data_IF_672353472033
#
_entry.id   IF_672353472033
#
_cell.length_a   1.000
_cell.length_b   1.000
_cell.length_c   1.000
_cell.angle_alpha   90.00
_cell.angle_beta   90.00
_cell.angle_gamma   90.00
#
_symmetry.space_group_name_H-M   'P 1'
#
loop_
_entity.id
_entity.type
_entity.pdbx_description
1 polymer ?
#
# COMPACT_ATOMS: atom_id res chain seq x y z
N UNK A 1 -20.80 -16.53 -10.00
CA UNK A 1 -19.35 -16.89 -9.94
C UNK A 1 -18.87 -16.67 -8.33
N UNK A 2 -17.66 -17.74 -7.59
CA UNK A 2 -17.15 -17.42 -6.24
C UNK A 2 -16.83 -15.92 -6.42
N UNK A 3 -17.27 -15.15 -5.09
CA UNK A 3 -16.56 -13.82 -5.62
C UNK A 3 -15.07 -13.79 -5.15
N UNK A 4 -14.32 -13.58 -5.94
CA UNK A 4 -13.24 -13.66 -5.98
C UNK A 4 -12.40 -12.88 -5.06
N UNK A 5 -12.90 -12.14 -4.36
CA UNK A 5 -12.73 -11.19 -3.27
C UNK A 5 -12.17 -12.19 -2.14
N UNK A 6 -10.70 -11.53 -1.46
CA UNK A 6 -10.39 -11.40 -0.28
C UNK A 6 -11.44 -10.73 0.73
N UNK A 7 -11.61 -11.26 1.97
CA UNK A 7 -12.54 -10.91 3.24
C UNK A 7 -12.00 -11.00 4.00
N UNK A 8 -11.48 -9.72 4.40
CA UNK A 8 -11.43 -9.03 5.58
C UNK A 8 -12.42 -9.15 6.64
N UNK A 9 -12.50 -10.23 7.77
CA UNK A 9 -13.87 -9.74 9.08
C UNK A 9 -13.06 -9.28 9.87
N UNK A 10 -13.99 -8.33 10.37
CA UNK A 10 -14.02 -7.50 11.69
C UNK A 10 -15.15 -7.36 12.46
N UNK A 11 -15.29 -6.85 13.70
CA UNK A 11 -16.16 -6.85 14.37
C UNK A 11 -16.44 -5.40 14.71
N UNK A 12 -17.97 -4.66 14.81
CA UNK A 12 -18.28 -3.51 14.88
C UNK A 12 -19.32 -3.57 15.65
N UNK A 13 -19.29 -1.86 16.63
CA UNK A 13 -20.87 -2.00 17.22
C UNK A 13 -21.44 -1.23 16.53
N UNK A 14 -22.62 -1.86 17.03
CA UNK A 14 -24.24 -1.39 16.14
C UNK A 14 -25.36 -1.46 16.55
N UNK A 15 -25.85 -0.23 17.60
CA UNK A 15 -26.80 -0.43 18.28
C UNK A 15 -26.45 -0.93 19.71
N UNK A 16 -25.67 -0.99 20.41
CA UNK A 16 -24.76 -1.97 21.30
C UNK A 16 -24.91 -3.06 21.44
N UNK A 17 -25.03 -3.80 20.00
CA UNK A 17 -24.11 -5.11 19.95
C UNK A 17 -23.22 -5.51 19.38
N UNK A 18 -22.45 -6.09 19.65
CA UNK A 18 -21.02 -6.78 18.77
C UNK A 18 -21.86 -6.98 17.63
N UNK A 19 -21.12 -6.86 16.44
CA UNK A 19 -21.95 -7.44 15.16
C UNK A 19 -20.83 -7.68 14.11
N UNK A 20 -20.81 -8.60 13.27
CA UNK A 20 -19.75 -9.49 12.39
C UNK A 20 -20.31 -8.84 11.41
N UNK A 21 -18.48 -8.10 10.69
CA UNK A 21 -18.85 -7.55 9.31
C UNK A 21 -17.71 -8.09 8.51
N UNK A 22 -17.16 -7.81 6.96
CA UNK A 22 -16.26 -7.49 6.15
C UNK A 22 -15.63 -6.63 5.25
N UNK A 23 -14.91 -6.61 5.00
CA UNK A 23 -14.25 -5.61 3.85
C UNK A 23 -13.98 -6.40 2.61
N UNK A 24 -14.33 -6.44 1.46
CA UNK A 24 -13.62 -7.45 0.49
C UNK A 24 -12.51 -6.61 -0.41
N UNK A 25 -11.63 -6.74 -0.54
CA UNK A 25 -10.39 -6.77 -0.95
C UNK A 25 -9.99 -7.73 -2.32
N UNK A 26 -9.10 -6.93 -3.33
CA UNK A 26 -9.07 -7.48 -4.37
C UNK A 26 -7.63 -8.37 -4.17
N UNK A 27 -7.66 -9.38 -4.87
CA UNK A 27 -6.49 -10.82 -4.42
C UNK A 27 -5.53 -9.87 -4.68
N UNK A 28 -4.77 -9.59 -6.14
CA UNK A 28 -3.79 -8.89 -6.17
C UNK A 28 -3.49 -7.77 -5.59
N UNK A 29 -4.19 -6.81 -5.17
CA UNK A 29 -4.24 -5.83 -4.43
C UNK A 29 -3.90 -6.22 -2.68
N UNK A 30 -4.21 -7.27 -2.52
CA UNK A 30 -4.22 -7.98 -1.25
C UNK A 30 -2.41 -8.95 -1.09
N UNK A 31 -2.15 -9.32 -1.94
CA UNK A 31 -0.86 -9.58 -2.18
C UNK A 31 0.11 -9.09 -2.71
N UNK A 32 -0.09 -7.41 -3.33
CA UNK A 32 1.06 -6.61 -3.17
C UNK A 32 0.67 -5.87 -1.70
N UNK A 33 0.29 -5.91 -0.94
CA UNK A 33 0.25 -5.25 -0.20
C UNK A 33 0.86 -6.53 1.07
N UNK A 34 0.43 -7.48 0.97
CA UNK A 34 1.40 -8.58 1.77
C UNK A 34 2.63 -8.58 1.30
N UNK A 35 2.99 -7.81 0.47
CA UNK A 35 4.64 -8.25 0.31
C UNK A 35 4.94 -6.38 0.61
N UNK A 36 4.72 -5.57 0.76
CA UNK A 36 4.49 -4.34 1.92
C UNK A 36 4.40 -4.62 3.04
N UNK A 37 4.16 -5.03 3.90
CA UNK A 37 4.09 -5.63 5.47
C UNK A 37 4.45 -6.35 5.82
N UNK A 38 5.22 -7.38 4.85
CA UNK A 38 5.99 -8.30 5.02
C UNK A 38 5.52 -10.11 5.58
N UNK A 39 4.75 -9.59 5.87
CA UNK A 39 3.71 -11.43 6.81
C UNK A 39 2.08 -10.81 6.08
N UNK A 40 1.21 -12.20 5.91
CA UNK A 40 -0.22 -12.23 5.72
C UNK A 40 -0.96 -11.80 6.95
N UNK A 41 -0.33 -12.42 7.89
CA UNK A 41 -1.07 -11.94 9.45
C UNK A 41 -0.89 -10.73 9.64
N UNK A 42 0.38 -9.60 8.85
CA UNK A 42 0.39 -8.05 9.66
C UNK A 42 -0.61 -7.46 8.66
N UNK A 43 -0.50 -7.78 7.48
CA UNK A 43 -1.62 -7.15 5.94
C UNK A 43 -3.11 -7.31 6.57
N UNK A 44 -3.29 -8.54 7.30
CA UNK A 44 -4.69 -9.15 7.74
C UNK A 44 -5.16 -7.83 9.06
N UNK A 45 -3.91 -7.69 10.00
CA UNK A 45 -4.20 -6.86 11.21
C UNK A 45 -4.35 -5.55 10.92
N UNK A 46 -3.40 -5.15 10.31
CA UNK A 46 -3.85 -3.37 9.75
C UNK A 46 -4.94 -3.47 8.88
N UNK A 47 -5.18 -4.33 8.14
CA UNK A 47 -6.63 -4.10 7.12
C UNK A 47 -7.63 -4.57 8.36
N UNK A 48 -7.66 -5.09 8.91
CA UNK A 48 -8.57 -5.06 10.29
C UNK A 48 -8.92 -3.80 11.04
N UNK A 49 -8.08 -3.19 11.39
CA UNK A 49 -7.96 -1.90 11.91
C UNK A 49 -8.40 -0.70 10.79
N UNK A 50 -8.24 -0.96 9.56
CA UNK A 50 -8.23 0.30 8.82
C UNK A 50 -9.94 0.06 8.80
N UNK A 51 -10.53 -1.20 8.73
CA UNK A 51 -12.01 -1.35 8.31
C UNK A 51 -12.69 -1.18 9.21
N UNK A 52 -11.88 -1.03 10.51
CA UNK A 52 -13.07 -0.80 12.45
C UNK A 52 -12.63 0.72 11.93
N UNK A 53 -11.93 1.80 12.10
CA UNK A 53 -12.00 2.87 11.55
C UNK A 53 -12.81 3.43 10.35
N UNK A 54 -12.85 2.89 9.54
CA UNK A 54 -13.47 2.90 8.56
C UNK A 54 -15.49 3.18 8.45
N UNK A 55 -15.74 2.37 9.51
CA UNK A 55 -16.89 1.95 9.83
C UNK A 55 -17.40 3.33 10.86
N UNK A 56 -16.35 3.88 12.03
CA UNK A 56 -16.49 4.95 12.48
C UNK A 56 -16.72 6.21 11.78
N UNK A 57 -15.48 6.36 10.74
CA UNK A 57 -15.74 7.37 10.14
C UNK A 57 -17.06 7.88 9.19
N UNK A 58 -17.45 6.82 9.01
CA UNK A 58 -18.81 6.69 7.76
C UNK A 58 -19.77 7.06 8.63
N UNK A 59 -19.55 6.65 9.61
CA UNK A 59 -20.58 6.76 10.68
C UNK A 59 -20.68 8.35 11.22
N UNK A 60 -19.51 8.70 11.32
CA UNK A 60 -18.95 9.94 11.61
C UNK A 60 -19.56 11.58 10.75
N UNK A 61 -19.42 10.65 9.08
CA UNK A 61 -19.48 12.09 8.35
C UNK A 61 -20.44 11.77 7.03
N UNK A 62 -21.23 10.77 7.08
CA UNK A 62 -22.11 10.28 6.18
C UNK A 62 -21.81 10.36 5.14
N UNK A 63 -20.83 9.19 4.78
CA UNK A 63 -20.02 8.87 3.76
C UNK A 63 -21.22 8.22 2.77
N UNK A 64 -21.25 8.17 1.50
CA UNK A 64 -21.54 7.77 0.50
C UNK A 64 -20.95 6.19 0.01
N UNK A 65 -19.75 6.33 0.67
CA UNK A 65 -18.54 5.70 -0.03
C UNK A 65 -18.66 4.23 1.05
N UNK A 66 -18.69 2.68 0.52
CA UNK A 66 -18.76 1.30 1.30
C UNK A 66 -17.41 1.48 1.98
N UNK A 67 -17.53 0.87 3.18
CA UNK A 67 -15.90 0.35 4.05
C UNK A 67 -14.64 -0.05 3.10
N UNK A 68 -15.28 -0.95 2.38
CA UNK A 68 -14.34 -1.67 1.65
C UNK A 68 -13.58 -0.54 0.46
N UNK A 69 -14.16 0.32 -0.23
CA UNK A 69 -13.45 1.13 -1.31
C UNK A 69 -12.67 2.07 0.27
N UNK A 70 -13.00 2.78 0.87
CA UNK A 70 -12.03 3.39 1.92
C UNK A 70 -10.92 2.45 2.45
N UNK A 71 -11.39 1.25 2.86
CA UNK A 71 -9.94 0.68 3.29
C UNK A 71 -9.35 0.63 1.58
N UNK A 72 -9.73 -0.19 0.52
CA UNK A 72 -8.95 -0.40 -0.41
C UNK A 72 -8.37 1.46 -1.02
N UNK A 73 -8.33 2.38 -0.80
CA UNK A 73 -7.96 3.52 -0.95
C UNK A 73 -6.87 3.75 0.08
N UNK A 74 -6.94 3.54 0.98
CA UNK A 74 -5.47 3.64 1.93
C UNK A 74 -4.79 2.76 1.45
N UNK A 75 -5.15 1.27 1.09
CA UNK A 75 -3.95 0.30 0.56
C UNK A 75 -3.83 1.48 -1.05
N UNK A 76 -4.29 1.59 -1.58
CA UNK A 76 -3.49 2.12 -2.80
C UNK A 76 -2.41 3.24 -2.54
N UNK A 77 -3.00 4.24 -1.35
CA UNK A 77 -2.15 5.03 -1.06
C UNK A 77 -0.64 4.56 -0.56
N UNK A 78 -0.86 3.90 0.56
CA UNK A 78 0.47 2.91 0.89
C UNK A 78 1.46 2.45 -0.21
N UNK A 79 0.61 2.02 -1.18
CA UNK A 79 1.75 0.80 -2.58
C UNK A 79 1.94 2.50 -3.06
N UNK A 80 1.15 3.62 -3.25
CA UNK A 80 1.76 4.55 -4.40
C UNK A 80 2.92 5.32 -3.44
N UNK A 81 2.91 5.54 -2.26
CA UNK A 81 4.04 5.82 -1.63
C UNK A 81 5.27 4.95 -1.91
N UNK A 82 5.18 3.52 -1.69
CA UNK A 82 6.55 2.29 -1.82
C UNK A 82 7.10 2.66 -3.16
N UNK A 83 6.02 2.55 -4.42
CA UNK A 83 6.09 2.75 -5.87
C UNK A 83 7.10 4.23 -5.97
N UNK A 84 6.65 5.64 -5.66
CA UNK A 84 7.14 6.64 -5.16
C UNK A 84 8.85 6.45 -5.01
N UNK A 85 8.46 5.93 -3.54
CA UNK A 85 10.11 5.57 -3.05
C UNK A 85 10.84 5.21 -3.77
N UNK A 86 10.70 3.73 -4.23
CA UNK A 86 11.06 3.02 -5.41
C UNK A 86 11.98 3.85 -6.82
N UNK A 87 11.21 4.84 -7.32
CA UNK A 87 10.91 5.08 -8.64
C UNK A 87 12.36 6.12 -8.15
N UNK A 88 12.66 7.01 -6.68
CA UNK A 88 13.43 7.69 -6.86
C UNK A 88 14.33 6.85 -6.22
N UNK A 89 14.56 6.17 -5.72
CA UNK A 89 15.95 5.53 -5.30
C UNK A 89 16.73 4.92 -6.85
N UNK A 90 15.93 4.33 -8.04
CA UNK A 90 16.28 4.12 -8.99
C UNK A 90 17.02 5.10 -10.16
N UNK A 91 16.59 6.63 -10.16
CA UNK A 91 16.78 7.48 -10.61
C UNK A 91 18.48 7.99 -9.56
N UNK A 92 18.09 8.17 -8.31
CA UNK A 92 19.65 8.05 -7.87
C UNK A 92 20.65 7.17 -8.47
N UNK A 93 20.52 5.55 -8.45
CA UNK A 93 21.02 4.76 -9.01
C UNK A 93 21.63 4.96 -10.25
N UNK A 94 20.58 5.16 -11.25
CA UNK A 94 21.32 5.63 -12.61
C UNK A 94 22.07 7.08 -12.87
N UNK A 95 21.57 7.92 -12.16
CA UNK A 95 22.22 8.92 -12.25
C UNK A 95 23.75 8.78 -11.66
N UNK A 96 23.98 8.07 -10.54
CA UNK A 96 25.25 7.61 -10.16
C UNK A 96 26.16 6.75 -11.12
N UNK A 97 25.81 5.69 -12.02
CA UNK A 97 26.15 5.11 -13.05
C UNK A 97 26.26 5.57 -13.93
N UNK A 98 25.96 7.09 -14.58
CA UNK A 98 26.14 7.44 -15.42
C UNK A 98 27.64 8.79 -14.91
N UNK A 99 27.61 9.18 -13.94
CA UNK A 99 28.76 9.99 -13.65
C UNK A 99 29.81 9.39 -13.43
N UNK A 100 30.25 7.78 -13.24
CA UNK A 100 31.38 7.07 -13.23
C UNK A 100 31.86 6.95 -14.54
N UNK A 101 31.23 7.03 -15.70
CA UNK A 101 31.38 6.80 -17.30
C UNK A 101 31.84 7.70 -17.62
N UNK A 102 31.85 8.68 -17.19
CA UNK A 102 32.59 10.05 -17.21
C UNK A 102 33.86 10.69 -16.57
N UNK A 103 34.16 10.27 -15.68
CA UNK A 103 35.27 10.37 -14.79
C UNK A 103 36.80 9.77 -15.07
N UNK A 104 36.62 8.61 -16.09
CA UNK A 104 37.80 7.49 -16.61
C UNK A 104 38.51 7.92 -17.91
N UNK A 105 37.73 9.12 -18.43
CA UNK A 105 38.36 8.94 -20.03
C UNK A 105 39.12 10.39 -20.14
N UNK A 106 39.45 11.30 -19.16
CA UNK A 106 40.23 13.09 -18.78
C UNK A 106 41.71 13.30 -18.50
N UNK A 107 42.57 11.58 -18.64
CA UNK A 107 43.60 11.31 -18.12
C UNK A 107 44.94 10.85 -19.26
N UNK A 108 44.75 11.54 -20.05
CA UNK A 108 45.77 11.07 -21.13
C UNK A 108 45.82 11.97 -22.10
N UNK A 109 47.35 12.75 -22.01
CA UNK A 109 47.62 13.54 -23.04
C UNK A 109 48.40 15.24 -21.98
N UNK A 110 49.62 14.92 -21.37
CA UNK A 110 50.44 15.61 -21.41
C UNK A 110 51.83 15.27 -20.94
N UNK A 111 52.76 14.76 -21.83
CA UNK A 111 54.15 14.96 -21.39
C UNK A 111 54.59 15.79 -23.22
N UNK A 112 55.07 16.93 -22.63
CA UNK A 112 56.00 17.39 -22.50
C UNK A 112 57.06 16.78 -23.52
#
# INVERSE_FOLDING_TARGET
>A
MADDFIRIFYRRDAGGKSKKSSVSIDPLMFEIYVKIKGSIAEARDTLREWAKAADTERTDANYRMGNSRIVQQRMSQEILDMVNEGMAARAVKEAKAAGEGKARGSRRGKRA
#
